data_IF_941209890155
#
_entry.id   IF_941209890155
#
_cell.length_a   1.000
_cell.length_b   1.000
_cell.length_c   1.000
_cell.angle_alpha   90.00
_cell.angle_beta   90.00
_cell.angle_gamma   90.00
#
_symmetry.space_group_name_H-M   'P 1'
#
loop_
_entity.id
_entity.type
_entity.pdbx_description
1 polymer ?
#
# COMPACT_ATOMS: atom_id res chain seq x y z
N UNK A 1 -11.38 2.47 -12.45
CA UNK A 1 -11.80 2.76 -11.07
C UNK A 1 -11.18 1.92 -10.06
N UNK A 2 -10.96 2.73 -9.16
CA UNK A 2 -9.88 1.55 -8.66
C UNK A 2 -10.40 0.20 -7.48
N UNK A 3 -10.07 -0.82 -7.97
CA UNK A 3 -10.74 -1.88 -7.14
C UNK A 3 -10.14 -2.30 -5.61
N UNK A 4 -11.21 -1.69 -4.80
CA UNK A 4 -10.82 -1.60 -3.07
C UNK A 4 -11.52 -3.13 -2.26
N UNK A 5 -10.02 -3.89 -2.12
CA UNK A 5 -10.35 -4.84 -1.35
C UNK A 5 -9.91 -4.55 0.30
N UNK A 6 -10.31 -5.29 1.57
CA UNK A 6 -10.07 -4.90 2.91
C UNK A 6 -9.93 -6.18 3.10
N UNK A 7 -8.90 -6.34 3.99
CA UNK A 7 -8.06 -7.67 4.38
C UNK A 7 -7.62 -7.12 5.63
N UNK A 8 -7.19 -8.47 6.14
CA UNK A 8 -6.85 -8.48 7.85
C UNK A 8 -5.28 -8.52 7.99
N UNK A 9 -4.79 -7.93 8.63
CA UNK A 9 -3.16 -8.06 8.72
C UNK A 9 -2.94 -9.52 8.92
N UNK A 10 -3.03 -10.89 9.23
CA UNK A 10 -2.66 -12.13 9.48
C UNK A 10 -3.11 -12.84 8.15
N UNK A 11 -4.25 -12.42 7.13
CA UNK A 11 -4.36 -12.45 6.65
C UNK A 11 -3.44 -11.88 4.97
N UNK A 12 -3.13 -10.99 5.48
CA UNK A 12 -2.07 -10.07 4.17
C UNK A 12 -0.94 -10.89 4.18
N UNK A 13 -0.32 -11.67 5.21
CA UNK A 13 0.72 -12.63 5.08
C UNK A 13 0.56 -13.45 4.05
N UNK A 14 -0.22 -14.38 4.79
CA UNK A 14 -0.54 -15.88 4.32
C UNK A 14 -0.92 -15.96 2.56
N UNK A 15 -1.37 -14.71 2.12
CA UNK A 15 -1.94 -14.73 0.62
C UNK A 15 -1.41 -13.40 0.27
N UNK A 16 -0.30 -12.90 0.49
CA UNK A 16 0.61 -12.18 -0.03
C UNK A 16 1.02 -11.98 -1.69
N UNK A 17 1.40 -13.19 -1.92
CA UNK A 17 1.78 -13.30 -3.26
C UNK A 17 0.55 -13.00 -4.29
N UNK A 18 -0.78 -13.60 -3.59
CA UNK A 18 -2.21 -13.53 -4.54
C UNK A 18 -2.89 -11.95 -4.40
N UNK A 19 -2.16 -11.40 -3.06
CA UNK A 19 -2.49 -9.82 -2.80
C UNK A 19 -1.44 -9.26 -4.14
N UNK A 20 -0.07 -9.65 -4.35
CA UNK A 20 0.74 -9.04 -5.42
C UNK A 20 0.34 -9.06 -6.76
N UNK A 21 -0.13 -10.44 -7.46
CA UNK A 21 -0.49 -11.09 -8.37
C UNK A 21 -1.99 -9.85 -8.55
N UNK A 22 -2.68 -9.57 -8.06
CA UNK A 22 -4.03 -9.10 -7.80
C UNK A 22 -3.71 -7.40 -8.20
N UNK A 23 -2.81 -7.11 -7.40
CA UNK A 23 -2.33 -5.24 -7.89
C UNK A 23 -1.76 -5.38 -9.09
N UNK A 24 -0.71 -6.18 -9.35
CA UNK A 24 -0.27 -5.71 -10.89
C UNK A 24 -1.20 -6.56 -12.03
N UNK A 25 -2.07 -7.09 -11.94
CA UNK A 25 -3.42 -7.65 -12.94
C UNK A 25 -4.40 -7.10 -12.96
N UNK A 26 -4.77 -6.65 -11.58
CA UNK A 26 -6.41 -6.23 -11.31
C UNK A 26 -5.95 -4.29 -11.24
N UNK A 27 -5.09 -3.84 -10.89
CA UNK A 27 -4.82 -2.47 -10.01
C UNK A 27 -5.66 -2.44 -8.45
N UNK A 28 -5.36 -3.58 -8.22
CA UNK A 28 -6.18 -3.66 -6.65
C UNK A 28 -5.60 -2.39 -5.52
N UNK A 29 -6.45 -2.27 -5.10
CA UNK A 29 -6.13 -1.52 -3.90
C UNK A 29 -6.42 -2.65 -2.71
N UNK A 30 -5.58 -2.80 -1.69
CA UNK A 30 -5.84 -3.46 -0.63
C UNK A 30 -5.81 -2.72 0.88
N UNK A 31 -6.38 -2.34 1.35
CA UNK A 31 -7.32 -1.61 2.78
C UNK A 31 -7.22 -2.85 4.31
N UNK A 32 -5.74 -2.45 4.47
CA UNK A 32 -5.29 -3.37 5.51
C UNK A 32 -5.93 -3.35 7.02
N UNK A 33 -6.73 -3.91 7.71
CA UNK A 33 -7.16 -3.83 8.77
C UNK A 33 -6.08 -4.19 9.70
N UNK A 34 -6.03 -3.87 11.15
CA UNK A 34 -5.73 -4.62 12.52
C UNK A 34 -6.42 -5.40 12.75
N UNK A 35 -5.54 -6.82 13.37
CA UNK A 35 -5.99 -7.47 14.15
C UNK A 35 -6.83 -7.59 14.97
N UNK A 36 -6.97 -6.60 16.16
CA UNK A 36 -7.82 -5.99 17.28
C UNK A 36 -9.08 -5.63 16.98
N UNK A 37 -9.34 -5.30 15.86
CA UNK A 37 -10.41 -4.73 15.49
C UNK A 37 -10.95 -4.57 14.08
N UNK A 38 -11.21 -5.77 13.49
CA UNK A 38 -12.05 -5.59 12.27
C UNK A 38 -13.37 -5.60 11.83
N UNK A 39 -13.82 -4.59 12.90
CA UNK A 39 -15.28 -3.49 12.63
C UNK A 39 -14.97 -1.87 12.85
N UNK A 40 -13.80 -1.92 12.97
CA UNK A 40 -13.18 -0.50 13.08
C UNK A 40 -12.78 0.14 11.67
N UNK A 41 -13.48 1.13 11.18
CA UNK A 41 -13.01 1.68 9.60
C UNK A 41 -11.54 2.35 9.72
N UNK A 42 -10.77 2.36 10.77
CA UNK A 42 -9.38 2.44 10.88
C UNK A 42 -8.69 1.63 10.14
N UNK A 43 -8.26 1.66 9.09
CA UNK A 43 -7.22 1.08 8.05
C UNK A 43 -5.81 1.27 9.11
N UNK A 44 -4.95 0.13 9.04
CA UNK A 44 -3.48 0.40 9.64
C UNK A 44 -3.13 0.90 8.50
N UNK A 45 -2.96 0.43 7.26
CA UNK A 45 -2.44 1.15 6.28
C UNK A 45 -2.94 0.44 4.90
N UNK A 46 -2.76 1.11 3.97
CA UNK A 46 -3.13 0.51 2.07
C UNK A 46 -2.05 0.02 1.36
N UNK A 47 -2.19 -0.95 0.86
CA UNK A 47 -1.02 -1.58 0.38
C UNK A 47 -2.13 -1.72 -1.92
N UNK A 48 -0.92 -0.63 -1.95
CA UNK A 48 -1.31 -0.40 -3.42
C UNK A 48 -0.40 -0.63 -4.68
N UNK A 49 -0.81 0.12 -6.36
CA UNK A 49 -0.02 0.02 -7.03
C UNK A 49 0.83 1.25 -7.44
N UNK A 50 2.36 1.15 -7.65
CA UNK A 50 3.27 2.43 -7.66
C UNK A 50 1.99 3.89 -7.92
N UNK A 51 1.89 3.34 -9.24
CA UNK A 51 1.22 4.77 -9.99
C UNK A 51 0.18 5.46 -9.46
N UNK A 52 -0.52 4.77 -8.19
CA UNK A 52 -1.35 4.85 -7.54
C UNK A 52 -0.88 5.71 -6.34
N UNK A 53 -0.28 4.48 -5.63
CA UNK A 53 -0.29 4.87 -3.77
C UNK A 53 1.58 5.50 -4.16
N UNK A 54 2.28 5.18 -4.75
CA UNK A 54 3.83 6.18 -5.35
C UNK A 54 3.44 7.60 -5.31
N UNK A 55 2.28 8.26 -5.57
CA UNK A 55 2.22 9.55 -6.09
C UNK A 55 2.09 10.27 -4.48
N UNK A 56 2.24 9.38 -3.36
CA UNK A 56 2.21 10.24 -1.99
C UNK A 56 3.29 11.32 -2.06
N UNK A 57 2.93 12.75 -1.75
CA UNK A 57 3.61 13.64 -1.87
C UNK A 57 4.99 13.45 -0.74
N UNK A 58 6.10 13.47 -1.33
CA UNK A 58 7.18 13.20 -0.46
C UNK A 58 7.92 12.05 -1.10
N UNK A 59 7.59 11.04 -1.42
CA UNK A 59 8.16 9.92 -1.14
C UNK A 59 9.77 9.89 -2.06
N UNK A 60 10.28 11.16 -2.62
CA UNK A 60 11.27 11.12 -3.47
C UNK A 60 12.03 12.95 -2.32
N UNK A 61 11.36 13.18 -1.15
CA UNK A 61 11.68 13.98 -0.34
C UNK A 61 12.30 13.49 0.53
N UNK A 62 14.09 14.11 0.94
CA UNK A 62 14.61 13.98 2.06
C UNK A 62 14.45 13.80 3.26
N UNK A 63 13.06 14.38 3.34
CA UNK A 63 12.06 14.32 5.07
C UNK A 63 11.45 13.09 5.15
N UNK A 64 11.68 11.86 4.00
CA UNK A 64 10.27 10.90 4.32
C UNK A 64 11.29 9.27 4.10
N UNK A 65 12.26 9.05 3.46
CA UNK A 65 13.29 8.57 2.98
C UNK A 65 13.21 7.62 2.05
N UNK A 66 14.74 7.59 1.40
CA UNK A 66 14.41 6.92 0.02
C UNK A 66 13.75 5.46 -0.10
N UNK A 67 13.28 5.18 -1.29
CA UNK A 67 12.15 3.82 -1.50
C UNK A 67 12.98 2.77 -0.42
N UNK A 68 12.43 2.36 0.85
CA UNK A 68 13.13 0.91 0.97
C UNK A 68 12.28 -0.30 0.27
N UNK A 69 13.53 -0.58 -0.52
CA UNK A 69 12.99 -2.04 -1.68
C UNK A 69 13.23 -3.23 -0.61
N UNK A 70 11.92 -4.01 -0.68
CA UNK A 70 11.94 -5.20 0.16
C UNK A 70 11.04 -6.26 -1.07
N UNK A 71 12.05 -7.39 -1.38
CA UNK A 71 11.74 -8.53 -2.24
C UNK A 71 10.79 -9.39 -1.20
N UNK A 72 9.69 -9.82 -2.38
CA UNK A 72 8.87 -10.40 -1.58
C UNK A 72 8.93 -11.69 -0.60
N UNK A 73 9.88 -12.28 -1.35
CA UNK A 73 10.71 -13.29 -0.63
C UNK A 73 11.42 -12.96 0.71
N UNK A 74 11.71 -11.61 0.96
CA UNK A 74 12.53 -11.03 2.09
C UNK A 74 11.45 -10.75 2.76
N UNK A 75 9.71 -10.83 2.89
CA UNK A 75 8.92 -10.19 3.94
C UNK A 75 8.53 -11.33 4.78
N UNK A 76 8.89 -11.09 6.37
CA UNK A 76 9.08 -12.20 7.26
C UNK A 76 7.59 -12.05 8.45
N UNK A 77 7.21 -10.24 8.34
CA UNK A 77 6.34 -9.94 9.03
C UNK A 77 5.18 -8.59 8.46
N UNK A 78 4.15 -8.53 9.24
CA UNK A 78 4.02 -7.59 8.86
C UNK A 78 4.26 -6.20 9.37
N UNK A 79 5.08 -5.88 9.53
CA UNK A 79 6.17 -4.88 10.16
C UNK A 79 7.18 -4.48 8.98
N UNK A 80 7.23 -5.55 7.88
CA UNK A 80 7.94 -5.25 6.98
C UNK A 80 7.18 -4.60 5.48
N UNK A 81 5.82 -4.98 5.43
CA UNK A 81 5.03 -4.43 5.00
C UNK A 81 4.63 -3.20 5.33
N UNK A 82 4.17 -2.84 6.33
CA UNK A 82 3.56 -1.84 6.83
C UNK A 82 4.39 -0.56 7.18
N UNK A 83 3.81 0.92 6.59
CA UNK A 83 4.89 2.24 6.72
C UNK A 83 4.57 1.92 7.87
N UNK A 84 5.93 3.50 8.16
CA UNK A 84 6.53 3.85 9.58
C UNK A 84 6.03 5.38 9.38
N UNK A 85 7.07 6.02 10.54
CA UNK A 85 6.91 7.42 10.24
C UNK A 85 8.17 7.85 9.47
N UNK A 86 9.26 7.04 8.74
CA UNK A 86 10.07 7.35 8.22
C UNK A 86 10.07 6.39 7.17
N UNK A 87 9.02 5.57 6.43
CA UNK A 87 9.17 4.77 6.08
C UNK A 87 7.79 4.42 5.16
N UNK A 88 7.85 4.07 3.85
CA UNK A 88 6.65 3.46 2.88
C UNK A 88 7.71 2.30 2.13
N UNK A 89 7.01 0.84 2.90
CA UNK A 89 7.53 0.15 1.66
C UNK A 89 7.10 -0.21 0.78
N UNK A 90 8.30 -0.63 -0.69
CA UNK A 90 8.21 -0.79 -2.15
C UNK A 90 8.47 -2.36 -1.73
N UNK A 91 7.20 -2.95 -2.38
CA UNK A 91 7.40 -4.54 -2.50
C UNK A 91 7.61 -4.51 -3.72
N UNK A 92 8.53 -5.61 -3.82
CA UNK A 92 9.23 -6.09 -5.37
C UNK A 92 8.89 -7.49 -5.87
N UNK A 93 8.40 -7.79 -6.93
CA UNK A 93 8.41 -9.06 -7.40
C UNK A 93 9.24 -9.11 -8.98
N UNK A 94 10.13 -10.18 -8.88
CA UNK A 94 10.82 -10.47 -10.39
C UNK A 94 11.88 -9.00 -10.77
N UNK A 95 12.34 -8.54 -9.41
CA UNK A 95 13.08 -7.04 -9.47
C UNK A 95 12.17 -5.63 -10.46
N UNK A 96 10.86 -5.68 -9.89
CA UNK A 96 10.12 -4.77 -10.52
C UNK A 96 9.24 -4.50 -9.19
N UNK A 97 9.15 -3.37 -8.93
CA UNK A 97 8.53 -2.32 -7.82
C UNK A 97 7.03 -2.78 -8.59
N UNK A 98 5.82 -3.44 -7.50
CA UNK A 98 4.41 -3.88 -7.78
C UNK A 98 3.44 -3.45 -6.81
N UNK A 99 4.14 -2.97 -5.74
CA UNK A 99 3.40 -2.66 -4.70
C UNK A 99 3.88 -1.45 -3.32
N UNK A 100 2.95 -0.41 -3.19
CA UNK A 100 3.82 0.54 -2.15
C UNK A 100 2.77 0.37 -1.23
N UNK A 101 3.04 0.73 0.15
CA UNK A 101 2.72 0.66 1.07
C UNK A 101 2.38 2.33 2.00
N UNK A 102 1.49 2.49 1.73
CA UNK A 102 1.42 3.87 2.57
C UNK A 102 0.18 4.05 3.45
N UNK A 103 0.21 4.90 4.51
CA UNK A 103 -0.64 5.31 5.33
C UNK A 103 -2.41 5.74 4.66
N UNK A 104 -3.30 5.34 5.74
CA UNK A 104 -4.85 5.45 5.44
C UNK A 104 -4.88 7.15 5.06
N UNK A 105 -4.26 8.07 5.45
CA UNK A 105 -4.41 9.46 5.50
C UNK A 105 -3.79 9.56 4.09
N UNK A 106 -2.79 8.96 3.47
CA UNK A 106 -2.12 9.59 2.64
C UNK A 106 -3.18 9.09 1.08
N UNK A 107 -3.84 7.82 1.60
CA UNK A 107 -4.80 7.63 0.51
C UNK A 107 -5.73 8.11 0.13
N UNK A 108 -6.85 9.00 1.56
CA UNK A 108 -7.68 10.11 1.46
C UNK A 108 -7.03 11.15 0.34
N UNK A 109 -6.05 11.63 0.68
CA UNK A 109 -5.57 12.92 0.06
C UNK A 109 -5.35 12.34 -1.36
N UNK A 110 -4.93 11.25 -1.76
CA UNK A 110 -4.57 10.62 -3.19
C UNK A 110 -6.46 10.63 -3.99
N UNK A 111 -7.43 10.26 -2.85
CA UNK A 111 -8.76 10.13 -3.63
C UNK A 111 -8.86 11.39 -3.72
N UNK A 112 -9.13 12.39 -3.20
CA UNK A 112 -9.83 13.93 -3.04
C UNK A 112 -9.06 14.55 -4.20
N UNK A 113 -7.26 13.95 -4.38
CA UNK A 113 -7.09 14.92 -5.54
C UNK A 113 -7.50 14.38 -6.66
N UNK A 114 -7.76 13.46 -7.02
CA UNK A 114 -8.05 12.15 -8.31
C UNK A 114 -9.67 12.80 -8.57
N UNK A 115 -10.23 12.62 -7.45
CA UNK A 115 -11.87 13.46 -7.59
C UNK A 115 -11.89 14.85 -8.34
N UNK A 116 -10.71 15.68 -7.47
CA UNK A 116 -10.77 16.96 -8.20
C UNK A 116 -10.39 17.14 -9.87
N UNK A 117 -9.52 16.35 -9.84
CA UNK A 117 -9.05 16.09 -11.65
C UNK A 117 -10.28 15.76 -12.44
N UNK A 118 -11.03 14.59 -12.09
CA UNK A 118 -11.82 14.53 -12.76
C UNK A 118 -12.85 15.32 -13.16
N UNK A 119 -13.29 16.55 -12.33
CA UNK A 119 -14.19 17.41 -12.87
C UNK A 119 -13.86 18.93 -13.51
N UNK A 120 -12.07 19.06 -14.36
CA UNK A 120 -11.97 19.26 -14.69
C UNK A 120 -11.72 19.16 -16.57
#
# INVERSE_FOLDING_TARGET
>A
MLQEFQIAENNLLENLFEILENIVTKHAIYLVTSRNNPSSNEYSFVLGPLDTCGNVLGLYDEEYGWPTQIMFEDVKSISDVAPSRRRHPFLFLNRKCVAVSIYNSEYQKIKELLKKNKRK
#
